data_IF_631438771269
#
_entry.id   IF_631438771269
#
_cell.length_a   1.000
_cell.length_b   1.000
_cell.length_c   1.000
_cell.angle_alpha   90.00
_cell.angle_beta   90.00
_cell.angle_gamma   90.00
#
_symmetry.space_group_name_H-M   'P 1'
#
loop_
_entity.id
_entity.type
_entity.pdbx_description
1 polymer ?
#
# COMPACT_ATOMS: atom_id res chain seq x y z
N UNK A 1 3.35 -13.82 19.97
CA UNK A 1 4.65 -13.39 20.04
C UNK A 1 5.00 -12.52 18.93
N UNK A 2 6.54 -11.83 19.54
CA UNK A 2 7.13 -11.13 18.00
C UNK A 2 8.07 -12.22 17.28
N UNK A 3 7.58 -12.18 16.11
CA UNK A 3 7.94 -12.98 15.09
C UNK A 3 10.03 -12.99 15.20
N UNK A 4 10.47 -14.10 15.47
CA UNK A 4 11.86 -14.14 15.52
C UNK A 4 12.50 -13.48 14.73
N UNK A 5 13.18 -12.51 15.10
CA UNK A 5 13.99 -11.26 14.06
C UNK A 5 15.07 -12.57 13.67
N UNK A 6 14.96 -12.72 11.96
CA UNK A 6 16.08 -13.85 11.60
C UNK A 6 17.52 -12.90 12.09
N UNK A 7 18.53 -13.78 12.57
CA UNK A 7 20.14 -13.26 13.14
C UNK A 7 20.65 -12.74 11.19
N UNK A 8 20.78 -11.45 10.68
CA UNK A 8 21.10 -11.07 9.69
C UNK A 8 19.80 -10.12 9.26
N UNK A 9 18.92 -9.84 9.66
CA UNK A 9 17.83 -8.71 9.16
C UNK A 9 18.86 -7.61 8.56
N UNK A 10 18.28 -7.63 6.89
CA UNK A 10 18.75 -6.38 6.07
C UNK A 10 18.26 -5.42 6.57
N UNK A 11 19.08 -4.42 6.39
CA UNK A 11 18.17 -2.90 6.55
C UNK A 11 17.11 -2.55 6.06
N UNK A 12 16.10 -2.14 6.94
CA UNK A 12 14.45 -1.75 6.22
C UNK A 12 14.03 -1.85 5.28
N UNK A 13 15.06 -1.63 4.02
CA UNK A 13 14.99 -1.67 2.35
C UNK A 13 14.99 -2.93 2.21
N UNK A 14 14.95 -4.09 2.78
CA UNK A 14 14.61 -5.08 2.06
C UNK A 14 13.21 -5.63 1.83
N UNK A 15 12.57 -5.26 3.31
CA UNK A 15 11.07 -4.88 4.01
C UNK A 15 10.53 -4.12 2.73
N UNK A 16 10.54 -3.37 2.39
CA UNK A 16 10.26 -2.41 1.66
C UNK A 16 10.62 -2.84 0.01
N UNK A 17 11.50 -3.30 -0.17
CA UNK A 17 11.20 -4.21 -1.63
C UNK A 17 10.52 -5.28 -1.83
N UNK A 18 10.77 -5.87 -0.49
CA UNK A 18 9.45 -6.97 -0.64
C UNK A 18 7.93 -6.52 -0.72
N UNK A 19 7.62 -5.77 0.09
CA UNK A 19 6.26 -5.02 0.10
C UNK A 19 5.93 -4.29 -0.58
N UNK A 20 6.97 -4.24 -2.02
CA UNK A 20 6.86 -3.02 -2.98
C UNK A 20 6.39 -4.35 -4.42
N UNK A 21 5.46 -4.48 -4.98
CA UNK A 21 4.54 -5.24 -6.00
C UNK A 21 4.20 -4.77 -7.08
N UNK A 22 4.11 -5.77 -8.13
CA UNK A 22 3.43 -5.40 -9.15
C UNK A 22 1.84 -5.45 -8.74
N UNK A 23 0.88 -4.19 -9.24
CA UNK A 23 -0.49 -4.23 -8.88
C UNK A 23 -1.22 -5.47 -9.95
N UNK A 24 -0.92 -6.28 -10.51
CA UNK A 24 -1.55 -7.48 -11.38
C UNK A 24 -1.80 -8.77 -10.65
N UNK A 25 -0.08 -8.94 -10.74
CA UNK A 25 0.54 -10.60 -10.40
C UNK A 25 1.38 -10.60 -8.85
N UNK A 26 1.15 -9.61 -7.99
CA UNK A 26 1.97 -9.56 -6.73
C UNK A 26 3.20 -9.59 -6.41
N UNK A 27 4.29 -10.11 -7.89
CA UNK A 27 6.01 -10.34 -8.21
C UNK A 27 6.25 -9.05 -7.41
N UNK A 28 6.77 -8.92 -5.95
CA UNK A 28 8.09 -8.06 -5.26
C UNK A 28 9.10 -7.33 -6.46
N UNK A 29 9.33 -6.67 -5.85
CA UNK A 29 11.00 -5.83 -6.50
C UNK A 29 12.26 -7.29 -6.04
N UNK A 30 11.79 -7.92 -4.85
CA UNK A 30 12.92 -8.83 -4.56
C UNK A 30 12.90 -10.56 -5.39
N UNK A 31 11.59 -10.49 -5.16
CA UNK A 31 11.05 -12.09 -5.78
C UNK A 31 11.14 -11.63 -7.54
N UNK A 32 12.33 -12.57 -7.85
CA UNK A 32 12.36 -12.29 -9.40
C UNK A 32 13.37 -10.83 -9.82
N UNK A 33 13.60 -10.14 -9.48
CA UNK A 33 14.64 -8.96 -9.65
C UNK A 33 13.31 -8.36 -10.43
N UNK A 34 12.37 -7.90 -10.51
CA UNK A 34 11.30 -7.45 -11.04
C UNK A 34 11.63 -5.66 -11.26
N UNK A 35 12.34 -5.22 -12.25
CA UNK A 35 11.87 -3.46 -12.66
C UNK A 35 10.61 -3.38 -12.93
N UNK A 36 10.11 -3.03 -11.46
CA UNK A 36 8.55 -2.31 -11.63
C UNK A 36 8.06 -1.09 -12.41
N UNK A 37 7.93 -0.51 -13.46
CA UNK A 37 7.43 0.54 -14.15
C UNK A 37 5.90 1.04 -13.59
N UNK A 38 6.04 2.78 -13.79
CA UNK A 38 5.08 3.36 -13.00
C UNK A 38 3.81 3.46 -14.40
N UNK A 39 2.42 3.79 -13.65
CA UNK A 39 1.65 3.87 -15.26
C UNK A 39 2.20 5.06 -15.76
N UNK A 40 2.05 4.82 -17.24
CA UNK A 40 2.12 6.51 -17.54
C UNK A 40 1.04 7.34 -17.36
N UNK A 41 -0.01 7.38 -17.14
CA UNK A 41 -1.24 8.27 -17.38
C UNK A 41 -0.85 8.66 -15.67
N UNK A 42 -1.26 7.83 -14.78
CA UNK A 42 -1.35 8.50 -13.27
C UNK A 42 0.03 8.84 -12.37
N UNK A 43 0.92 8.12 -12.58
CA UNK A 43 2.58 8.01 -12.27
C UNK A 43 2.39 6.88 -10.75
N UNK A 44 1.96 6.26 -10.56
CA UNK A 44 0.69 5.99 -9.42
C UNK A 44 1.39 4.19 -9.00
N UNK A 45 0.02 3.81 -10.00
CA UNK A 45 0.43 2.09 -9.48
C UNK A 45 1.46 1.94 -10.78
N UNK A 46 2.13 0.35 -10.47
CA UNK A 46 3.20 -0.37 -10.56
C UNK A 46 2.91 -1.46 -11.20
N UNK A 47 4.02 -1.79 -12.02
CA UNK A 47 3.50 -2.85 -12.79
C UNK A 47 5.38 -3.83 -13.40
N UNK A 48 5.39 -5.17 -13.36
CA UNK A 48 6.31 -5.67 -13.78
C UNK A 48 6.53 -5.79 -15.49
N UNK A 49 5.62 -5.87 -16.12
CA UNK A 49 5.26 -5.49 -17.65
C UNK A 49 4.35 -4.80 -17.91
N UNK A 50 3.48 -5.00 -19.08
CA UNK A 50 2.74 -3.92 -20.66
C UNK A 50 1.33 -5.07 -20.15
N UNK A 51 2.18 -6.29 -20.11
CA UNK A 51 0.79 -7.83 -19.83
C UNK A 51 0.27 -7.43 -18.92
N UNK A 52 0.90 -7.40 -17.49
CA UNK A 52 0.65 -6.75 -16.03
C UNK A 52 -0.55 -5.65 -15.84
N UNK A 53 0.05 -4.44 -16.79
CA UNK A 53 -1.07 -3.07 -16.58
C UNK A 53 -2.25 -3.07 -17.64
N UNK A 54 -2.28 -4.19 -18.88
CA UNK A 54 -3.30 -4.31 -19.28
C UNK A 54 -4.11 -5.53 -19.01
N UNK A 55 -3.40 -6.36 -18.13
CA UNK A 55 -4.47 -7.22 -17.38
C UNK A 55 -5.37 -6.36 -16.54
N UNK A 56 -4.38 -5.43 -15.29
CA UNK A 56 -5.20 -4.68 -14.32
C UNK A 56 -6.49 -3.12 -15.34
N UNK A 57 -5.80 -3.37 -16.40
CA UNK A 57 -6.62 -2.25 -16.65
C UNK A 57 -8.26 -1.93 -16.41
N UNK A 58 -8.83 -3.03 -16.36
CA UNK A 58 -10.50 -2.58 -16.21
C UNK A 58 -10.66 -2.65 -14.65
N UNK A 59 -9.97 -2.61 -14.11
CA UNK A 59 -9.60 -2.43 -12.31
C UNK A 59 -9.10 -0.95 -12.13
N UNK A 60 -7.78 -0.72 -12.75
CA UNK A 60 -7.02 0.42 -12.74
C UNK A 60 -7.89 1.95 -13.40
N UNK A 61 -8.44 1.41 -13.97
CA UNK A 61 -8.63 2.74 -15.25
C UNK A 61 -9.42 4.22 -14.53
N UNK A 62 -10.36 3.42 -13.53
CA UNK A 62 -11.44 4.76 -13.14
C UNK A 62 -10.20 5.16 -11.99
N UNK A 63 -9.75 4.88 -11.23
CA UNK A 63 -8.75 4.97 -10.71
C UNK A 63 -7.20 5.43 -11.34
N UNK A 64 -7.01 5.66 -12.37
CA UNK A 64 -6.32 6.15 -13.50
C UNK A 64 -6.51 7.62 -13.49
N UNK A 65 -7.79 7.67 -13.94
CA UNK A 65 -8.55 8.87 -14.52
C UNK A 65 -8.43 9.74 -13.38
N UNK A 66 -9.20 9.39 -11.84
CA UNK A 66 -8.89 10.41 -10.94
C UNK A 66 -7.74 10.72 -10.69
N UNK A 67 -7.01 9.96 -10.74
CA UNK A 67 -5.37 10.78 -9.98
C UNK A 67 -4.68 11.52 -11.02
N UNK A 68 -5.18 11.26 -12.59
CA UNK A 68 -4.98 12.35 -13.67
C UNK A 68 -5.98 13.44 -13.61
N UNK A 69 -7.20 13.63 -13.11
CA UNK A 69 -7.84 14.86 -12.97
C UNK A 69 -7.63 15.81 -11.57
N UNK A 70 -6.94 14.73 -10.73
CA UNK A 70 -6.43 15.66 -9.60
C UNK A 70 -5.19 16.56 -9.57
N UNK A 71 -4.20 15.66 -10.75
CA UNK A 71 -2.96 16.23 -11.23
C UNK A 71 -3.51 17.49 -12.17
N UNK A 72 -4.28 17.67 -12.33
CA UNK A 72 -4.63 18.59 -13.86
C UNK A 72 -5.54 19.24 -13.12
N UNK A 73 -6.79 19.28 -12.00
CA UNK A 73 -7.35 20.01 -11.64
C UNK A 73 -6.81 21.04 -10.40
N UNK A 74 -5.42 20.50 -9.21
CA UNK A 74 -5.09 20.75 -8.25
C UNK A 74 -3.62 20.49 -8.17
N UNK A 75 -2.75 20.74 -8.96
CA UNK A 75 -1.39 20.59 -8.73
C UNK A 75 -0.82 20.77 -7.45
N UNK A 76 -1.06 22.31 -6.78
CA UNK A 76 -0.36 22.03 -5.15
C UNK A 76 -0.51 20.58 -4.75
N UNK A 77 -2.07 20.52 -4.32
CA UNK A 77 -2.62 19.26 -3.73
C UNK A 77 -2.09 18.18 -3.74
N UNK A 78 -2.07 17.65 -5.49
CA UNK A 78 -1.21 16.59 -5.96
C UNK A 78 0.37 16.29 -5.38
N UNK A 79 0.65 18.08 -5.30
CA UNK A 79 2.00 17.45 -4.97
C UNK A 79 2.46 17.26 -3.41
N UNK A 80 1.05 17.71 -2.56
CA UNK A 80 1.28 16.81 -1.35
C UNK A 80 0.91 15.59 -1.00
N UNK A 81 -0.09 15.25 -1.90
CA UNK A 81 -0.24 13.72 -2.06
C UNK A 81 1.02 12.78 -2.15
N UNK A 82 1.57 13.28 -3.60
CA UNK A 82 2.73 12.60 -4.50
C UNK A 82 3.93 12.69 -2.95
N UNK A 83 3.97 13.87 -2.20
CA UNK A 83 4.93 13.75 -0.87
C UNK A 83 5.01 12.85 0.27
N UNK A 84 3.24 12.86 0.38
CA UNK A 84 2.48 11.99 1.71
C UNK A 84 2.84 10.54 1.34
N UNK A 85 2.62 9.87 -0.21
CA UNK A 85 2.88 8.87 -0.65
C UNK A 85 4.19 8.39 -0.76
N UNK A 86 5.36 9.33 -0.95
CA UNK A 86 6.86 9.11 -0.89
C UNK A 86 6.91 9.10 0.78
N UNK A 87 6.52 9.37 1.77
CA UNK A 87 6.54 9.10 2.58
C UNK A 87 6.42 7.83 3.26
N UNK A 88 4.99 7.79 3.12
CA UNK A 88 4.39 6.41 3.16
C UNK A 88 5.37 4.99 2.82
N UNK A 89 5.65 5.46 1.29
CA UNK A 89 6.72 4.32 1.07
C UNK A 89 8.32 4.23 1.78
N UNK A 90 8.21 4.84 2.05
CA UNK A 90 9.96 4.90 3.45
C UNK A 90 9.32 4.39 4.29
N UNK A 91 8.35 4.69 4.96
CA UNK A 91 7.74 3.71 6.22
C UNK A 91 6.76 2.82 6.11
N UNK A 92 7.00 2.00 4.80
CA UNK A 92 6.11 0.86 4.73
C UNK A 92 6.04 -0.22 5.37
N UNK A 93 7.68 -0.69 5.93
CA UNK A 93 7.89 -1.52 6.74
C UNK A 93 6.94 -1.59 7.91
N UNK A 94 7.08 -0.10 8.54
CA UNK A 94 6.76 0.11 9.75
C UNK A 94 5.54 0.35 9.88
N UNK A 95 5.00 0.96 9.15
CA UNK A 95 3.15 1.17 8.66
C UNK A 95 2.36 -0.46 8.62
N UNK A 96 2.64 -1.39 8.05
CA UNK A 96 2.71 -2.80 8.03
C UNK A 96 2.75 -3.19 8.95
N UNK A 97 3.73 -3.59 9.80
CA UNK A 97 4.00 -4.16 11.07
C UNK A 97 3.06 -3.20 12.31
N UNK A 98 2.82 -2.12 12.21
CA UNK A 98 1.88 -1.19 12.91
C UNK A 98 0.49 -1.66 12.64
N UNK A 99 -0.09 -2.06 11.70
CA UNK A 99 -1.36 -2.07 10.69
C UNK A 99 -1.94 -3.31 11.29
N UNK A 100 -0.88 -4.53 11.14
CA UNK A 100 -1.20 -5.88 11.67
C UNK A 100 -1.43 -5.97 12.83
N UNK A 101 -0.86 -5.51 13.87
CA UNK A 101 -1.11 -5.62 14.92
C UNK A 101 -2.33 -4.90 15.76
N UNK A 102 -2.52 -3.44 15.26
CA UNK A 102 -3.28 -2.97 15.90
C UNK A 102 -4.97 -3.12 15.01
N UNK A 103 -4.87 -3.63 14.03
CA UNK A 103 -6.14 -4.78 13.50
C UNK A 103 -6.22 -5.82 14.43
N UNK A 104 -5.52 -6.39 15.45
CA UNK A 104 -5.15 -7.64 15.34
C UNK A 104 -5.25 -8.74 14.26
N UNK A 105 -4.55 -8.61 13.28
CA UNK A 105 -4.69 -9.53 11.62
C UNK A 105 -4.50 -11.37 12.35
N UNK A 106 -3.70 -11.14 13.10
CA UNK A 106 -2.58 -12.52 13.32
C UNK A 106 -4.32 -13.39 14.32
N UNK A 107 -5.10 -12.64 14.87
CA UNK A 107 -5.92 -13.57 15.52
C UNK A 107 -7.69 -13.51 14.37
N UNK A 108 -7.91 -12.51 14.22
CA UNK A 108 -8.98 -12.21 13.24
C UNK A 108 -8.43 -11.58 12.00
N UNK A 109 -8.12 -12.09 10.81
CA UNK A 109 -8.34 -11.58 9.42
C UNK A 109 -9.25 -10.83 8.67
N UNK A 110 -10.33 -11.24 8.99
CA UNK A 110 -11.38 -10.82 8.66
C UNK A 110 -11.58 -9.33 8.89
N UNK A 111 -10.89 -8.90 10.29
CA UNK A 111 -10.88 -7.39 10.71
C UNK A 111 -10.68 -6.55 9.30
N UNK A 112 -9.77 -6.58 8.25
CA UNK A 112 -9.14 -6.31 7.58
C UNK A 112 -10.61 -6.06 6.53
N UNK A 113 -11.42 -6.59 6.25
CA UNK A 113 -12.54 -6.31 5.36
C UNK A 113 -13.59 -5.45 6.19
N UNK A 114 -13.41 -4.99 7.38
CA UNK A 114 -14.63 -4.38 8.09
C UNK A 114 -13.80 -2.84 8.58
N UNK A 115 -12.82 -3.17 9.33
CA UNK A 115 -12.37 -2.21 9.68
C UNK A 115 -10.63 -1.87 8.75
N UNK A 116 -9.98 -0.23 9.35
CA UNK A 116 -9.26 0.53 8.85
C UNK A 116 -8.26 0.94 9.48
N UNK A 117 -6.81 1.27 9.36
CA UNK A 117 -6.16 1.98 10.32
C UNK A 117 -6.17 3.49 9.64
N UNK A 118 -6.51 4.36 10.54
CA UNK A 118 -6.32 5.73 10.29
C UNK A 118 -5.00 6.48 10.73
N UNK A 119 -4.37 6.94 9.91
CA UNK A 119 -2.97 7.65 10.70
C UNK A 119 -3.00 9.33 10.40
N UNK A 120 -3.17 10.02 11.31
CA UNK A 120 -3.15 11.78 11.05
C UNK A 120 -1.90 11.81 11.26
N UNK A 121 -1.23 12.53 10.07
CA UNK A 121 -0.17 12.99 9.94
C UNK A 121 0.28 14.73 10.08
N UNK A 122 1.40 15.26 10.78
CA UNK A 122 1.52 16.73 10.48
C UNK A 122 2.48 16.81 9.86
N UNK A 123 2.83 18.12 8.28
CA UNK A 123 4.27 18.05 8.34
C UNK A 123 4.68 19.03 9.30
N UNK A 124 6.05 18.37 8.51
CA UNK A 124 7.40 18.57 10.08
C UNK A 124 8.29 20.26 8.87
N UNK A 125 7.35 21.73 9.34
CA UNK A 125 7.80 22.54 8.50
C UNK A 125 9.68 22.64 8.60
N UNK A 126 10.09 22.62 7.41
CA UNK A 126 11.83 23.05 6.76
C UNK A 126 12.75 21.76 6.61
N UNK A 127 11.79 20.40 7.21
CA UNK A 127 12.38 19.30 7.02
C UNK A 127 12.11 18.77 5.20
N UNK A 128 13.80 18.49 5.03
CA UNK A 128 13.66 18.32 3.55
C UNK A 128 14.06 16.47 3.36
N UNK A 129 14.78 15.89 4.68
CA UNK A 129 14.18 14.31 4.04
C UNK A 129 12.94 14.05 4.13
N UNK A 130 12.75 13.32 3.23
CA UNK A 130 11.47 12.40 3.06
C UNK A 130 10.35 12.26 4.38
N UNK A 131 11.98 11.02 5.11
CA UNK A 131 11.17 9.76 5.60
C UNK A 131 11.15 10.94 7.21
N UNK A 132 11.28 11.96 7.26
CA UNK A 132 11.00 12.84 8.42
C UNK A 132 10.21 13.82 8.25
N UNK A 133 9.49 14.19 7.20
CA UNK A 133 8.76 15.36 6.80
C UNK A 133 7.27 15.34 7.35
N UNK A 134 7.33 14.13 8.18
CA UNK A 134 6.11 14.19 8.80
C UNK A 134 5.81 13.58 9.91
N UNK A 135 5.38 14.06 11.15
CA UNK A 135 5.16 13.69 12.41
C UNK A 135 3.40 12.61 12.56
N UNK A 136 3.73 11.72 13.23
CA UNK A 136 2.56 11.33 13.77
C UNK A 136 1.51 12.24 14.69
N UNK A 137 0.42 12.68 14.30
CA UNK A 137 -0.28 13.26 15.58
C UNK A 137 -1.11 12.21 16.34
N UNK A 138 -1.82 10.96 15.77
CA UNK A 138 -3.05 10.03 16.05
C UNK A 138 -2.80 9.17 15.43
N UNK A 139 -3.21 7.75 16.12
CA UNK A 139 -3.52 6.35 15.17
C UNK A 139 -5.00 6.01 15.65
N UNK A 140 -5.68 5.50 14.91
CA UNK A 140 -6.98 5.24 15.11
C UNK A 140 -7.66 3.75 14.10
N UNK A 141 -7.71 2.94 15.05
CA UNK A 141 -9.02 1.59 14.06
C UNK A 141 -10.24 2.06 14.13
N UNK A 142 -10.85 2.40 12.86
CA UNK A 142 -11.80 2.34 12.66
C UNK A 142 -12.62 1.54 11.34
N UNK A 143 -14.23 1.10 11.91
CA UNK A 143 -14.54 0.61 10.57
C UNK A 143 -15.15 1.42 9.76
N UNK A 144 -15.23 0.87 8.31
CA UNK A 144 -15.39 1.21 7.26
C UNK A 144 -16.57 1.48 7.42
N UNK A 145 -17.70 1.35 8.39
CA UNK A 145 -18.92 2.29 8.32
C UNK A 145 -18.90 3.30 9.05
N UNK A 146 -17.76 3.91 9.00
CA UNK A 146 -17.19 5.15 9.20
C UNK A 146 -17.15 6.69 8.34
N UNK A 147 -16.83 5.92 7.15
CA UNK A 147 -16.77 6.44 5.93
C UNK A 147 -18.24 6.78 5.10
N UNK A 148 -18.36 7.40 4.42
CA UNK A 148 -19.44 8.05 3.61
C UNK A 148 -19.57 6.51 2.95
N UNK A 149 -20.45 6.40 2.30
CA UNK A 149 -20.84 5.05 1.96
C UNK A 149 -20.49 4.76 0.29
N UNK A 150 -19.93 5.76 -0.32
CA UNK A 150 -19.26 5.62 -1.48
C UNK A 150 -17.86 5.41 -1.17
N UNK A 151 -17.11 5.70 -0.42
CA UNK A 151 -15.42 5.37 0.13
C UNK A 151 -15.76 4.09 0.85
N UNK A 152 -16.44 3.94 1.67
CA UNK A 152 -16.80 2.97 2.46
C UNK A 152 -16.97 1.17 1.47
N UNK A 153 -17.75 1.34 0.57
CA UNK A 153 -17.90 0.31 -0.82
C UNK A 153 -16.39 0.23 -1.63
N UNK A 154 -16.29 1.26 -1.93
CA UNK A 154 -14.92 1.33 -3.08
C UNK A 154 -13.45 0.39 -2.41
N UNK A 155 -13.87 1.04 -0.90
CA UNK A 155 -12.53 0.17 0.12
C UNK A 155 -12.78 -1.08 0.05
N UNK A 156 -14.35 -1.48 0.53
CA UNK A 156 -14.58 -3.12 1.08
C UNK A 156 -14.48 -4.58 -0.14
N UNK A 157 -14.86 -3.31 -1.57
CA UNK A 157 -15.09 -4.10 -2.44
C UNK A 157 -13.39 -4.66 -3.25
N UNK A 158 -12.90 -3.91 -3.09
CA UNK A 158 -11.00 -3.68 -3.58
C UNK A 158 -10.78 -4.60 -2.18
N UNK A 159 -10.49 -4.44 -1.43
CA UNK A 159 -10.52 -5.46 -0.52
C UNK A 159 -10.80 -6.90 -0.32
N UNK A 160 -12.30 -7.53 -0.23
CA UNK A 160 -12.65 -8.22 -0.84
C UNK A 160 -12.26 -9.60 -2.35
N UNK A 161 -11.97 -8.53 -3.19
CA UNK A 161 -11.30 -8.93 -4.49
C UNK A 161 -9.58 -9.31 -4.23
N UNK A 162 -9.34 -8.56 -3.12
CA UNK A 162 -7.73 -8.62 -2.89
C UNK A 162 -7.38 -10.31 -2.33
N UNK A 163 -8.27 -10.55 -1.39
CA UNK A 163 -8.99 -11.40 -0.64
C UNK A 163 -9.38 -12.83 -1.36
N UNK A 164 -10.21 -12.82 -2.52
CA UNK A 164 -10.61 -13.50 -3.40
C UNK A 164 -9.58 -13.85 -4.06
N UNK A 165 -8.39 -13.39 -4.93
CA UNK A 165 -7.77 -13.51 -5.28
C UNK A 165 -6.61 -14.21 -4.83
N UNK A 166 -6.06 -13.58 -3.55
CA UNK A 166 -5.06 -14.39 -3.01
C UNK A 166 -5.69 -16.05 -2.43
N UNK A 167 -6.87 -16.21 -2.48
CA UNK A 167 -7.61 -17.92 -1.80
C UNK A 167 -7.65 -18.14 -2.90
N UNK A 168 -7.85 -17.79 -4.42
CA UNK A 168 -7.67 -18.68 -5.50
C UNK A 168 -6.38 -18.74 -6.40
N UNK A 169 -5.43 -18.19 -5.61
CA UNK A 169 -3.67 -18.43 -6.24
C UNK A 169 -3.11 -18.61 -4.63
N UNK A 170 -2.96 -19.94 -3.82
CA UNK A 170 -2.62 -20.47 -2.61
C UNK A 170 -1.11 -20.31 -3.37
N UNK A 171 -0.24 -19.69 -3.45
CA UNK A 171 1.29 -20.15 -3.66
C UNK A 171 2.46 -19.04 -3.51
N UNK A 172 1.76 -17.81 -3.64
CA UNK A 172 2.86 -16.31 -4.22
C UNK A 172 3.54 -15.84 -2.35
N UNK A 173 3.48 -16.56 -1.56
CA UNK A 173 3.70 -16.24 -0.04
C UNK A 173 4.98 -17.14 -0.02
N UNK A 174 5.86 -17.34 -1.06
CA UNK A 174 6.63 -18.81 -1.21
C UNK A 174 7.80 -17.67 -0.61
N UNK A 175 8.76 -17.66 -0.10
CA UNK A 175 9.60 -17.28 0.60
C UNK A 175 9.44 -16.93 2.08
N UNK A 176 9.12 -17.84 3.40
CA UNK A 176 9.22 -18.10 4.62
C UNK A 176 9.81 -19.29 5.36
N UNK A 177 10.04 -20.24 4.36
CA UNK A 177 9.99 -22.08 4.77
C UNK A 177 11.62 -22.28 3.94
N UNK A 178 12.44 -21.96 4.65
CA UNK A 178 13.95 -22.64 4.80
C UNK A 178 14.78 -21.83 5.86
#
# INVERSE_FOLDING_TARGET
>A
MPMPVPKGTPPKDWVRKELTQCQHCYKSRMSGGAKLSKCGGCKIAQYCSRECQKADWQKHKDQCKSNQLLHEACPEYASEIAHLRAFCAKHRPSITDFSIRAMDLALDTTRGLRDFVFIEVERVPGEERIERAYKVKDALVMPFALLDKEDAEMYRDGMAEYHAEQQASPGQISGIHQ
#
